data_IF_806706690157
#
_entry.id   IF_806706690157
#
_cell.length_a   1.000
_cell.length_b   1.000
_cell.length_c   1.000
_cell.angle_alpha   90.00
_cell.angle_beta   90.00
_cell.angle_gamma   90.00
#
_symmetry.space_group_name_H-M   'P 1'
#
loop_
_entity.id
_entity.type
_entity.pdbx_description
1 polymer ?
#
# COMPACT_ATOMS: atom_id res chain seq x y z
N UNK A 1 -28.91 -39.05 9.65
CA UNK A 1 -27.89 -39.61 10.12
C UNK A 1 -26.73 -39.19 9.95
N UNK A 2 -26.00 -38.68 11.33
CA UNK A 2 -24.85 -37.95 11.17
C UNK A 2 -24.15 -38.54 10.46
N UNK A 3 -22.90 -38.35 9.64
CA UNK A 3 -21.61 -38.91 8.81
C UNK A 3 -20.92 -39.05 10.15
N UNK A 4 -20.93 -39.77 10.83
CA UNK A 4 -19.90 -40.07 11.86
C UNK A 4 -18.49 -40.67 11.19
N UNK A 5 -17.70 -40.17 9.95
CA UNK A 5 -16.48 -40.65 9.74
C UNK A 5 -15.19 -38.98 9.65
N UNK A 6 -15.12 -38.71 10.85
CA UNK A 6 -14.03 -37.91 10.68
C UNK A 6 -12.77 -38.16 10.20
N UNK A 7 -12.63 -39.36 9.59
CA UNK A 7 -11.41 -39.67 8.91
C UNK A 7 -11.42 -39.78 7.58
N UNK A 8 -9.89 -40.41 6.94
CA UNK A 8 -9.93 -39.70 5.41
C UNK A 8 -10.80 -40.46 4.46
N UNK A 9 -11.34 -41.58 5.37
CA UNK A 9 -12.57 -42.76 4.33
C UNK A 9 -13.67 -42.25 4.23
N UNK A 10 -14.07 -41.01 4.32
CA UNK A 10 -15.55 -40.41 4.08
C UNK A 10 -15.35 -39.50 3.00
N UNK A 11 -14.01 -38.77 2.44
CA UNK A 11 -13.55 -37.73 1.43
C UNK A 11 -13.57 -38.67 0.20
N UNK A 12 -13.79 -37.55 -0.64
CA UNK A 12 -14.02 -37.92 -2.31
C UNK A 12 -12.18 -38.45 -2.59
N UNK A 13 -12.11 -38.89 -3.84
CA UNK A 13 -10.56 -39.23 -3.81
C UNK A 13 -9.54 -37.88 -4.29
N UNK A 14 -9.98 -36.70 -4.96
CA UNK A 14 -10.26 -35.27 -5.30
C UNK A 14 -9.41 -34.61 -3.82
N UNK A 15 -10.21 -34.99 -2.65
CA UNK A 15 -10.72 -34.62 -1.43
C UNK A 15 -9.23 -34.96 -0.73
N UNK A 16 -9.08 -36.50 -0.74
CA UNK A 16 -7.93 -37.20 -0.32
C UNK A 16 -6.62 -36.95 -0.85
N UNK A 17 -6.41 -36.23 -2.10
CA UNK A 17 -5.29 -36.07 -2.91
C UNK A 17 -4.49 -34.54 -2.45
N UNK A 18 -5.97 -33.55 -2.01
CA UNK A 18 -6.04 -32.03 -1.91
C UNK A 18 -5.47 -32.30 -0.36
N UNK A 19 -5.78 -33.36 0.87
CA UNK A 19 -5.04 -33.38 1.97
C UNK A 19 -3.86 -34.02 2.10
N UNK A 20 -3.27 -34.77 1.34
CA UNK A 20 -1.95 -35.11 0.92
C UNK A 20 -1.27 -33.61 0.98
N UNK A 21 -1.02 -33.20 -0.21
CA UNK A 21 -0.82 -32.15 -0.62
C UNK A 21 -0.53 -30.85 0.37
N UNK A 22 -1.93 -30.66 0.90
CA UNK A 22 -1.43 -29.58 1.86
C UNK A 22 -0.67 -30.27 3.39
N UNK A 23 -0.80 -31.73 3.55
CA UNK A 23 0.66 -32.30 4.45
C UNK A 23 1.37 -32.02 4.39
N UNK A 24 1.69 -31.92 3.09
CA UNK A 24 3.49 -31.87 2.58
C UNK A 24 3.60 -30.25 2.84
N UNK A 25 2.86 -29.74 2.56
CA UNK A 25 2.98 -28.45 2.44
C UNK A 25 3.44 -27.75 3.69
N UNK A 26 2.98 -28.25 4.77
CA UNK A 26 3.02 -28.04 6.36
C UNK A 26 4.80 -27.98 6.45
N UNK A 27 5.45 -28.64 6.17
CA UNK A 27 6.80 -28.97 6.25
C UNK A 27 7.77 -28.49 5.11
N UNK A 28 7.24 -27.58 3.76
CA UNK A 28 7.68 -26.94 2.56
C UNK A 28 8.72 -25.60 3.19
N UNK A 29 8.03 -25.01 3.98
CA UNK A 29 8.74 -23.99 4.78
C UNK A 29 10.15 -24.44 5.67
N UNK A 30 10.14 -25.65 6.17
CA UNK A 30 11.10 -26.13 7.14
C UNK A 30 12.43 -26.96 6.92
N UNK A 31 13.82 -26.43 6.98
CA UNK A 31 14.90 -27.04 6.93
C UNK A 31 15.06 -28.57 7.78
N UNK A 32 15.75 -29.52 6.57
CA UNK A 32 15.68 -30.33 7.34
C UNK A 32 16.90 -30.84 7.41
N UNK A 33 18.03 -31.73 7.92
CA UNK A 33 19.44 -32.47 7.86
C UNK A 33 20.15 -31.63 7.91
N UNK A 34 20.79 -31.47 6.79
CA UNK A 34 22.34 -30.41 6.17
C UNK A 34 22.04 -29.57 6.30
N UNK A 35 20.94 -28.76 5.53
CA UNK A 35 19.90 -27.99 5.31
C UNK A 35 19.54 -26.86 6.48
N UNK A 36 19.36 -27.43 7.63
CA UNK A 36 19.00 -27.35 8.71
C UNK A 36 19.91 -26.29 9.88
N UNK A 37 21.00 -27.49 9.49
CA UNK A 37 22.71 -27.31 10.46
C UNK A 37 23.08 -26.00 9.82
N UNK A 38 23.10 -25.88 8.38
CA UNK A 38 24.07 -24.80 7.57
C UNK A 38 23.51 -23.11 8.07
N UNK A 39 22.00 -23.37 7.69
CA UNK A 39 20.95 -22.39 8.19
C UNK A 39 21.14 -22.05 9.64
N UNK A 40 21.49 -22.87 10.52
CA UNK A 40 21.68 -22.28 11.86
C UNK A 40 23.17 -21.71 12.06
N UNK A 41 24.04 -21.97 11.39
CA UNK A 41 25.43 -21.31 11.29
C UNK A 41 25.61 -20.32 11.07
N UNK A 42 24.84 -20.65 9.95
CA UNK A 42 24.64 -19.43 8.89
C UNK A 42 24.29 -18.01 9.70
N UNK A 43 22.81 -18.10 10.40
CA UNK A 43 22.01 -17.58 11.34
C UNK A 43 23.12 -16.98 12.73
N UNK A 44 23.80 -17.71 13.26
CA UNK A 44 24.79 -17.69 13.75
C UNK A 44 25.92 -16.80 13.97
N UNK A 45 27.13 -16.83 12.81
CA UNK A 45 27.46 -16.52 11.88
C UNK A 45 27.22 -14.63 11.90
N UNK A 46 25.98 -14.58 11.07
CA UNK A 46 25.05 -13.30 11.07
C UNK A 46 25.10 -12.72 12.56
N UNK A 47 24.66 -13.48 13.32
CA UNK A 47 24.15 -12.95 14.41
C UNK A 47 25.86 -11.96 15.58
N UNK A 48 26.91 -13.02 15.33
CA UNK A 48 28.13 -12.92 16.28
C UNK A 48 28.71 -11.13 15.21
N UNK A 49 28.73 -11.69 13.87
CA UNK A 49 29.24 -10.32 13.28
C UNK A 49 27.92 -8.80 13.44
N UNK A 50 26.92 -9.14 13.87
CA UNK A 50 26.17 -7.86 14.29
C UNK A 50 25.86 -7.73 15.67
N UNK A 51 26.47 -8.40 16.42
CA UNK A 51 26.51 -8.70 18.20
C UNK A 51 27.31 -6.96 18.23
N UNK A 52 26.31 -5.97 18.89
CA UNK A 52 26.81 -4.45 19.39
C UNK A 52 26.42 -3.77 18.18
N UNK A 53 25.95 -3.86 16.96
CA UNK A 53 25.54 -2.94 15.43
C UNK A 53 24.24 -3.00 15.51
N UNK A 54 23.69 -4.36 15.64
CA UNK A 54 22.20 -4.30 15.30
C UNK A 54 21.20 -3.92 16.34
N UNK A 55 21.71 -4.08 17.51
CA UNK A 55 20.96 -3.98 19.14
C UNK A 55 20.95 -2.59 19.43
N UNK A 56 22.22 -1.92 19.47
CA UNK A 56 22.06 -0.27 19.86
C UNK A 56 21.82 0.66 18.84
N UNK A 57 21.30 0.21 17.56
CA UNK A 57 21.23 1.23 16.25
C UNK A 57 19.45 1.34 15.85
N UNK A 58 18.52 0.21 16.98
CA UNK A 58 17.76 0.12 16.66
C UNK A 58 16.76 0.52 17.19
N UNK A 59 17.38 0.34 18.73
CA UNK A 59 15.80 0.53 19.96
C UNK A 59 16.33 1.77 20.69
N UNK A 60 17.29 2.44 20.61
CA UNK A 60 18.11 3.28 21.93
C UNK A 60 18.00 4.61 21.04
N UNK A 61 18.19 4.24 19.20
CA UNK A 61 18.76 5.54 18.32
C UNK A 61 17.09 6.06 17.96
N UNK A 62 16.10 5.17 17.64
CA UNK A 62 14.66 5.62 17.12
C UNK A 62 14.00 6.43 18.60
N UNK A 63 14.18 6.24 19.68
CA UNK A 63 13.50 7.28 20.85
C UNK A 63 14.06 8.41 21.17
N UNK A 64 15.31 8.87 20.08
CA UNK A 64 15.62 10.48 20.39
C UNK A 64 14.94 11.35 19.57
N UNK A 65 15.32 12.46 20.31
CA UNK A 65 14.36 13.37 19.54
C UNK A 65 15.50 13.89 17.93
N UNK A 66 14.89 14.55 17.12
CA UNK A 66 15.22 15.03 15.85
C UNK A 66 17.13 15.63 16.17
N UNK A 67 17.71 15.62 15.50
CA UNK A 67 18.79 16.75 15.60
C UNK A 67 18.32 17.71 14.98
N UNK A 68 17.97 18.32 14.60
CA UNK A 68 17.39 19.41 13.70
C UNK A 68 17.53 20.50 14.45
N UNK A 69 18.18 21.87 13.95
CA UNK A 69 17.46 23.26 15.31
C UNK A 69 16.78 24.28 13.91
N UNK A 70 15.66 24.34 14.49
CA UNK A 70 14.96 25.45 14.03
C UNK A 70 14.94 26.77 15.03
N UNK A 71 15.19 27.90 14.41
CA UNK A 71 15.46 29.55 14.96
C UNK A 71 16.24 29.27 16.69
N UNK A 72 17.47 28.32 16.48
CA UNK A 72 18.11 27.97 17.61
C UNK A 72 17.77 27.04 18.60
N UNK A 73 15.82 26.58 18.59
CA UNK A 73 15.61 25.44 19.15
C UNK A 73 15.79 24.26 18.54
N UNK A 74 16.57 23.38 19.05
CA UNK A 74 15.97 21.67 18.71
C UNK A 74 14.64 20.93 18.73
N UNK A 75 14.48 20.55 17.29
CA UNK A 75 13.02 20.07 16.99
C UNK A 75 12.85 19.27 18.12
N UNK A 76 11.46 19.39 18.66
CA UNK A 76 11.00 18.38 19.81
C UNK A 76 10.34 16.75 19.07
N UNK A 77 10.45 16.88 17.79
CA UNK A 77 9.75 15.48 16.81
C UNK A 77 10.72 14.23 16.76
N UNK A 78 10.06 12.89 16.78
CA UNK A 78 11.14 11.87 17.14
C UNK A 78 11.75 11.84 15.32
N UNK A 79 13.29 11.21 15.96
CA UNK A 79 13.75 11.04 14.38
C UNK A 79 13.16 9.30 14.36
N UNK A 80 13.29 9.74 12.99
CA UNK A 80 12.96 8.17 12.39
C UNK A 80 13.72 7.22 12.38
N UNK A 81 13.35 5.64 12.39
CA UNK A 81 14.24 4.92 12.68
C UNK A 81 15.51 5.02 11.59
N UNK A 82 16.31 4.60 12.06
CA UNK A 82 17.46 4.30 11.20
C UNK A 82 17.96 5.78 11.07
N UNK A 83 17.59 6.72 10.90
CA UNK A 83 17.86 8.41 10.55
C UNK A 83 17.92 9.33 12.46
N UNK A 84 18.57 10.28 12.13
CA UNK A 84 18.89 11.31 13.30
C UNK A 84 17.81 12.54 13.23
N UNK A 85 17.19 12.10 12.22
CA UNK A 85 15.84 13.17 11.70
C UNK A 85 14.61 12.96 11.47
N UNK A 86 13.39 13.32 12.34
CA UNK A 86 12.19 13.33 11.85
C UNK A 86 12.05 13.71 10.22
N UNK A 87 10.55 12.99 10.21
CA UNK A 87 10.07 13.56 8.72
C UNK A 87 10.65 14.43 8.28
N UNK A 88 9.82 15.73 8.50
CA UNK A 88 10.40 17.39 7.79
C UNK A 88 11.55 17.71 7.89
N UNK A 89 12.99 16.97 8.47
CA UNK A 89 13.96 17.83 8.54
C UNK A 89 14.72 16.80 7.80
N UNK A 90 14.17 15.55 7.24
CA UNK A 90 15.13 14.48 7.03
C UNK A 90 15.96 14.61 5.76
N UNK A 91 15.18 15.64 5.15
CA UNK A 91 15.96 16.19 3.92
C UNK A 91 17.22 17.52 4.56
N UNK A 92 17.70 17.60 5.67
CA UNK A 92 18.81 18.46 6.22
C UNK A 92 20.22 16.87 6.27
N UNK A 93 19.92 15.59 6.51
CA UNK A 93 21.09 15.20 6.44
C UNK A 93 21.35 14.87 5.37
N UNK A 94 23.15 15.13 5.10
CA UNK A 94 23.37 15.17 3.96
C UNK A 94 23.75 13.83 3.53
N UNK A 95 23.48 12.83 4.57
CA UNK A 95 23.63 11.12 3.76
C UNK A 95 22.12 10.56 3.57
N UNK A 96 20.99 11.45 3.65
CA UNK A 96 19.96 11.25 3.03
C UNK A 96 19.60 11.04 1.52
N UNK A 97 19.40 9.81 0.64
CA UNK A 97 19.17 8.94 0.08
C UNK A 97 17.69 8.33 -0.31
N UNK A 98 17.09 8.33 0.38
CA UNK A 98 15.59 7.89 0.66
C UNK A 98 14.06 9.11 0.04
N UNK A 99 14.56 10.17 0.47
CA UNK A 99 13.63 11.44 0.36
C UNK A 99 14.89 12.61 -0.10
N UNK A 100 13.80 13.10 -1.18
CA UNK A 100 14.27 14.35 -1.60
C UNK A 100 12.91 15.29 -1.27
N UNK A 101 13.47 16.70 -0.94
CA UNK A 101 12.30 17.95 -1.20
C UNK A 101 11.33 18.10 -2.28
N UNK A 102 10.59 17.92 -2.19
CA UNK A 102 9.33 18.78 -3.22
C UNK A 102 9.82 19.63 -4.51
N UNK A 103 9.91 19.06 -5.74
CA UNK A 103 10.42 20.48 -6.41
C UNK A 103 9.43 21.59 -6.26
N UNK A 104 7.92 21.37 -6.10
CA UNK A 104 7.00 22.40 -6.20
C UNK A 104 6.52 22.49 -7.50
N UNK A 105 5.45 23.73 -7.91
CA UNK A 105 5.55 24.26 -8.78
C UNK A 105 6.35 25.57 -8.83
N UNK A 106 6.51 26.73 -9.93
CA UNK A 106 7.50 27.25 -10.42
C UNK A 106 7.13 28.80 -9.58
N UNK A 107 5.54 29.08 -9.27
CA UNK A 107 5.61 29.69 -8.27
C UNK A 107 5.67 30.06 -6.65
N UNK A 108 5.73 28.42 -5.88
CA UNK A 108 6.16 28.12 -4.69
C UNK A 108 6.97 27.76 -4.34
N UNK A 109 8.23 27.79 -3.61
CA UNK A 109 9.15 26.60 -3.39
C UNK A 109 8.05 25.50 -2.16
N UNK A 110 8.29 23.99 -2.78
CA UNK A 110 8.12 22.87 -1.87
C UNK A 110 8.53 22.30 -0.75
N UNK A 111 8.75 22.77 0.21
CA UNK A 111 10.07 22.14 1.38
C UNK A 111 9.51 20.44 1.58
N UNK A 112 8.64 19.81 1.22
CA UNK A 112 7.83 18.75 1.96
C UNK A 112 8.91 17.35 1.21
N UNK A 113 9.53 16.87 2.66
CA UNK A 113 10.07 15.45 1.91
C UNK A 113 9.45 14.24 1.67
N UNK A 114 10.00 13.97 -0.08
CA UNK A 114 8.87 13.06 -0.81
C UNK A 114 9.54 11.95 -1.13
N UNK A 115 9.25 10.73 -0.95
CA UNK A 115 10.35 9.25 -1.44
C UNK A 115 11.15 9.26 -2.96
N UNK A 116 11.66 9.03 -2.91
CA UNK A 116 13.12 9.22 -4.02
C UNK A 116 12.31 7.33 -4.73
N UNK A 117 11.45 6.89 -3.75
CA UNK A 117 11.33 5.59 -4.39
C UNK A 117 10.36 5.53 -5.86
N UNK A 118 9.33 6.94 -5.73
CA UNK A 118 7.90 6.90 -6.31
C UNK A 118 8.15 7.64 -8.35
N UNK A 119 9.30 8.20 -8.21
CA UNK A 119 9.47 8.77 -9.61
C UNK A 119 10.70 9.29 -9.64
N UNK A 120 11.39 9.60 -10.77
CA UNK A 120 13.03 10.28 -10.83
C UNK A 120 13.05 11.63 -10.67
N UNK A 121 11.71 12.18 -10.52
CA UNK A 121 11.41 13.90 -10.42
C UNK A 121 9.88 13.65 -9.65
N UNK A 122 10.28 12.99 -7.85
CA UNK A 122 9.39 12.76 -6.85
C UNK A 122 8.54 14.17 -6.17
N UNK A 123 6.82 14.28 -6.98
CA UNK A 123 6.05 15.08 -6.01
C UNK A 123 5.22 15.08 -5.12
N UNK A 124 5.00 16.16 -3.90
CA UNK A 124 4.35 15.97 -2.60
C UNK A 124 2.67 15.53 -3.15
N UNK A 125 1.97 15.02 -2.94
CA UNK A 125 0.31 14.41 -3.33
C UNK A 125 -0.26 16.20 -4.19
N UNK A 126 -0.05 17.17 -3.48
CA UNK A 126 -0.28 18.52 -3.93
C UNK A 126 0.29 19.15 -4.87
N UNK A 127 1.38 18.45 -5.17
CA UNK A 127 2.19 18.96 -6.79
C UNK A 127 2.02 17.69 -7.33
N UNK A 128 1.83 16.53 -7.19
CA UNK A 128 1.38 15.55 -8.25
C UNK A 128 0.40 15.94 -9.31
N UNK A 129 1.45 15.76 -10.58
CA UNK A 129 0.53 15.85 -11.86
C UNK A 129 -0.29 14.99 -12.18
N UNK A 130 -1.39 14.56 -12.19
CA UNK A 130 -2.52 13.76 -12.58
C UNK A 130 -2.89 13.37 -13.64
N UNK A 131 -2.92 12.20 -14.33
CA UNK A 131 -3.02 11.94 -15.87
C UNK A 131 -3.99 12.37 -16.39
N UNK A 132 -4.49 13.12 -17.12
CA UNK A 132 -5.69 13.81 -18.43
C UNK A 132 -6.71 12.76 -17.85
N UNK A 133 -7.83 13.34 -17.12
CA UNK A 133 -9.10 12.57 -17.50
C UNK A 133 -9.15 11.79 -18.98
N UNK A 134 -9.74 10.39 -18.64
CA UNK A 134 -9.67 9.24 -19.78
C UNK A 134 -10.80 9.23 -19.90
N UNK A 135 -11.81 10.05 -19.54
CA UNK A 135 -13.48 10.17 -19.74
C UNK A 135 -13.71 11.58 -20.47
N UNK A 136 -13.52 11.08 -21.96
CA UNK A 136 -14.64 12.13 -23.05
C UNK A 136 -15.79 12.25 -22.68
N UNK A 137 -16.73 12.99 -21.85
CA UNK A 137 -18.16 13.54 -22.21
C UNK A 137 -18.73 12.57 -23.38
N UNK A 138 -19.75 12.21 -23.68
CA UNK A 138 -20.05 11.99 -25.14
C UNK A 138 -20.40 13.50 -25.71
N UNK A 139 -19.90 14.03 -26.73
CA UNK A 139 -20.34 15.39 -27.08
C UNK A 139 -21.77 14.93 -27.60
N UNK A 140 -22.60 15.56 -27.12
CA UNK A 140 -24.44 15.13 -27.34
C UNK A 140 -24.24 16.39 -28.45
N UNK A 141 -24.54 15.36 -29.57
CA UNK A 141 -24.50 15.14 -31.07
C UNK A 141 -25.62 16.84 -31.12
N UNK A 142 -25.75 17.84 -31.11
CA UNK A 142 -26.67 19.10 -31.79
C UNK A 142 -27.43 18.51 -32.74
N UNK A 143 -28.57 18.08 -32.52
CA UNK A 143 -29.46 17.39 -33.06
C UNK A 143 -30.09 18.76 -34.23
N UNK A 144 -29.99 17.84 -35.52
CA UNK A 144 -30.47 19.17 -36.81
C UNK A 144 -31.69 18.97 -36.58
N UNK A 145 -32.40 20.86 -36.30
CA UNK A 145 -33.75 21.17 -36.24
C UNK A 145 -34.48 20.56 -37.47
N UNK A 146 -35.59 19.81 -37.15
CA UNK A 146 -36.71 19.39 -37.85
C UNK A 146 -37.04 18.51 -38.88
N UNK A 147 -37.85 17.61 -38.69
CA UNK A 147 -37.90 16.92 -39.70
C UNK A 147 -39.29 15.89 -38.87
N UNK A 148 -40.65 16.05 -39.21
CA UNK A 148 -41.71 15.70 -39.28
C UNK A 148 -42.34 14.06 -38.16
N UNK A 149 -43.66 14.15 -37.42
CA UNK A 149 -44.37 13.31 -36.81
C UNK A 149 -44.07 11.99 -37.37
N UNK A 150 -44.12 11.15 -36.28
CA UNK A 150 -44.34 9.60 -36.58
C UNK A 150 -43.89 8.93 -34.96
N UNK A 151 -45.02 7.45 -34.95
CA UNK A 151 -45.58 7.72 -33.32
C UNK A 151 -45.01 6.52 -32.19
N UNK A 152 -45.24 7.62 -31.11
CA UNK A 152 -45.21 6.72 -29.95
C UNK A 152 -45.58 5.47 -29.82
N UNK A 153 -43.97 4.50 -29.97
CA UNK A 153 -44.24 3.38 -29.06
C UNK A 153 -42.89 2.98 -28.75
N UNK A 154 -42.09 3.21 -28.16
CA UNK A 154 -41.18 2.52 -27.23
C UNK A 154 -40.55 3.24 -26.29
N UNK A 155 -41.58 3.51 -24.77
CA UNK A 155 -41.02 4.06 -23.96
C UNK A 155 -40.26 2.80 -23.03
N UNK A 156 -38.92 2.67 -23.78
CA UNK A 156 -37.78 2.04 -22.85
C UNK A 156 -38.44 2.79 -20.92
N UNK A 157 -38.52 2.50 -20.07
CA UNK A 157 -38.64 3.05 -18.43
C UNK A 157 -37.14 3.41 -18.28
N UNK A 158 -36.42 4.10 -18.85
CA UNK A 158 -35.20 4.58 -17.86
C UNK A 158 -35.68 5.11 -16.85
N UNK A 159 -35.44 4.35 -15.76
CA UNK A 159 -35.38 5.24 -14.83
C UNK A 159 -34.67 6.31 -14.23
N UNK A 160 -35.08 7.62 -14.43
CA UNK A 160 -34.07 8.84 -14.50
C UNK A 160 -34.38 9.24 -12.45
N UNK A 161 -33.61 8.72 -12.17
CA UNK A 161 -33.14 8.72 -10.76
C UNK A 161 -32.77 9.97 -10.79
N UNK A 162 -33.07 11.07 -10.43
CA UNK A 162 -32.16 12.55 -10.03
C UNK A 162 -31.27 12.36 -9.16
N UNK A 163 -29.70 12.95 -8.81
CA UNK A 163 -28.81 12.45 -8.29
C UNK A 163 -29.30 12.70 -6.90
N UNK A 164 -30.42 13.35 -6.25
CA UNK A 164 -30.54 13.74 -5.03
C UNK A 164 -31.51 12.42 -4.08
N UNK A 165 -32.04 11.46 -3.92
CA UNK A 165 -32.80 10.37 -3.83
C UNK A 165 -32.02 9.34 -2.86
N UNK A 166 -31.61 9.99 -1.56
CA UNK A 166 -31.05 9.20 -0.35
C UNK A 166 -31.82 8.19 -0.64
N UNK A 167 -31.92 6.84 -0.83
CA UNK A 167 -32.60 5.80 -0.72
C UNK A 167 -32.33 4.91 0.87
N UNK A 168 -33.46 4.65 1.79
CA UNK A 168 -32.94 3.85 3.10
C UNK A 168 -32.61 2.29 2.79
N UNK A 169 -31.21 1.87 2.76
CA UNK A 169 -31.02 0.57 2.92
C UNK A 169 -31.36 -0.34 4.33
N UNK A 170 -32.51 -0.66 4.54
CA UNK A 170 -32.94 -1.70 5.24
C UNK A 170 -32.39 -3.02 4.74
N UNK A 171 -31.75 -3.58 6.01
CA UNK A 171 -31.03 -4.83 5.91
C UNK A 171 -32.40 -5.77 6.54
N UNK A 172 -32.63 -6.62 6.26
CA UNK A 172 -33.84 -7.46 6.91
C UNK A 172 -32.78 -8.82 7.35
N UNK A 173 -33.31 -8.86 8.73
CA UNK A 173 -32.73 -9.99 10.00
C UNK A 173 -32.24 -11.27 9.02
#
# INVERSE_FOLDING_TARGET
>A
GSSLLTGPEGLMAKERENLKRLKCLRRYRQRYGVEALLHRQLKERRMLATDGAAQQAHTTRSSQRCLAFVDDVRCSNQSLPMTRHCLTHICQDTNQTLFKPCQGSEEVPCNKPVPVSLSEDPCCPLHLRLPPQMYVPEQVLAVPEELEAAPTDLYLSAAELQPTESLPLEFSD
#
